data_IF_641692237130
#
_entry.id   IF_641692237130
#
_cell.length_a   1.000
_cell.length_b   1.000
_cell.length_c   1.000
_cell.angle_alpha   90.00
_cell.angle_beta   90.00
_cell.angle_gamma   90.00
#
_symmetry.space_group_name_H-M   'P 1'
#
loop_
_entity.id
_entity.type
_entity.pdbx_description
1 polymer ?
#
# COMPACT_ATOMS: atom_id res chain seq x y z
N UNK A 1 -8.50 -31.39 14.48
CA UNK A 1 -8.46 -30.19 15.08
C UNK A 1 -9.45 -28.89 14.96
N UNK A 2 -9.54 -28.66 16.03
CA UNK A 2 -11.14 -27.47 16.17
C UNK A 2 -10.73 -26.26 15.06
N UNK A 3 -11.81 -25.86 14.47
CA UNK A 3 -11.83 -24.23 13.68
C UNK A 3 -11.46 -23.53 14.48
N UNK A 4 -12.06 -23.19 16.05
CA UNK A 4 -11.45 -22.02 16.76
C UNK A 4 -10.20 -21.73 17.08
N UNK A 5 -8.88 -22.71 16.72
CA UNK A 5 -7.72 -22.84 17.41
C UNK A 5 -7.02 -22.02 15.72
N UNK A 6 -7.27 -22.87 15.05
CA UNK A 6 -6.65 -22.17 13.55
C UNK A 6 -7.37 -20.57 13.27
N UNK A 7 -8.13 -20.43 13.52
CA UNK A 7 -8.64 -19.08 13.34
C UNK A 7 -8.23 -18.14 14.39
N UNK A 8 -8.25 -18.35 15.35
CA UNK A 8 -7.42 -17.39 16.63
C UNK A 8 -5.66 -17.62 16.28
N UNK A 9 -5.13 -18.71 15.75
CA UNK A 9 -3.77 -18.35 15.39
C UNK A 9 -3.23 -17.42 14.32
N UNK A 10 -4.78 -17.64 13.16
CA UNK A 10 -3.93 -17.04 11.86
C UNK A 10 -4.48 -15.01 13.00
N UNK A 11 -5.16 -14.95 13.60
CA UNK A 11 -5.36 -13.76 13.84
C UNK A 11 -4.28 -12.89 14.68
N UNK A 12 -3.76 -13.88 15.32
CA UNK A 12 -2.64 -13.45 16.41
C UNK A 12 -1.33 -12.96 15.38
N UNK A 13 -1.04 -13.88 14.04
CA UNK A 13 -0.03 -13.45 13.51
C UNK A 13 -0.54 -12.29 12.42
N UNK A 14 -1.41 -12.02 11.97
CA UNK A 14 -2.01 -10.58 11.71
C UNK A 14 -1.68 -9.64 12.57
N UNK A 15 -1.79 -9.74 13.88
CA UNK A 15 -1.90 -8.69 15.03
C UNK A 15 0.33 -8.30 14.97
N UNK A 16 0.74 -9.41 14.91
CA UNK A 16 2.56 -9.27 14.82
C UNK A 16 2.18 -8.61 13.35
N UNK A 17 2.06 -8.68 12.50
CA UNK A 17 2.26 -8.29 11.17
C UNK A 17 2.26 -6.61 10.94
N UNK A 18 0.91 -6.64 11.64
CA UNK A 18 0.42 -5.47 11.85
C UNK A 18 1.68 -4.25 12.83
N UNK A 19 1.91 -5.49 13.59
CA UNK A 19 2.72 -4.57 14.91
C UNK A 19 3.78 -4.06 14.05
N UNK A 20 4.40 -5.25 13.07
CA UNK A 20 5.74 -4.75 12.50
C UNK A 20 5.92 -3.96 11.36
N UNK A 21 4.78 -3.60 10.78
CA UNK A 21 4.68 -1.79 10.35
C UNK A 21 4.44 -1.08 10.95
N UNK A 22 3.88 -1.00 11.39
CA UNK A 22 3.91 0.29 12.71
C UNK A 22 4.95 0.78 12.99
N UNK A 23 5.76 -0.53 13.55
CA UNK A 23 7.22 -0.03 13.77
C UNK A 23 8.10 0.35 13.03
N UNK A 24 7.67 -0.07 11.67
CA UNK A 24 8.69 0.19 10.77
C UNK A 24 8.42 1.53 10.47
N UNK A 25 7.24 2.01 10.09
CA UNK A 25 6.75 3.04 9.83
C UNK A 25 6.89 4.24 11.45
N UNK A 26 7.29 4.15 12.00
CA UNK A 26 7.42 5.04 13.29
C UNK A 26 8.33 4.99 13.29
N UNK A 27 9.62 3.92 13.51
CA UNK A 27 10.74 4.12 14.31
C UNK A 27 11.73 3.47 13.10
N UNK A 28 11.27 3.28 11.64
CA UNK A 28 12.26 2.44 10.37
C UNK A 28 12.94 0.83 11.32
N UNK A 29 13.11 0.45 10.24
CA UNK A 29 13.88 -1.30 10.00
C UNK A 29 14.64 -1.50 11.15
N UNK A 30 15.34 -0.26 11.62
CA UNK A 30 16.45 -0.76 13.13
C UNK A 30 15.41 -1.16 14.09
N UNK A 31 14.32 -0.70 14.64
CA UNK A 31 14.03 -0.86 15.50
C UNK A 31 12.87 -2.74 15.78
N UNK A 32 12.81 -3.06 14.52
CA UNK A 32 12.09 -4.11 14.38
C UNK A 32 13.13 -5.59 14.88
N UNK A 33 12.28 -5.49 16.40
CA UNK A 33 12.74 -6.50 16.90
C UNK A 33 12.11 -7.84 17.60
N UNK A 34 12.00 -9.06 17.64
CA UNK A 34 10.66 -9.81 18.05
C UNK A 34 10.25 -9.52 19.45
N UNK A 35 11.35 -8.77 20.16
CA UNK A 35 10.90 -8.16 21.61
C UNK A 35 9.78 -6.98 21.12
N UNK A 36 10.07 -6.29 20.45
CA UNK A 36 9.51 -4.75 19.77
C UNK A 36 8.03 -5.12 19.12
N UNK A 37 8.24 -6.23 18.65
CA UNK A 37 6.86 -6.25 17.74
C UNK A 37 5.79 -7.10 18.70
N UNK A 38 6.30 -8.13 19.95
CA UNK A 38 5.54 -8.45 20.87
C UNK A 38 5.23 -7.48 21.81
N UNK A 39 5.85 -6.66 22.07
CA UNK A 39 5.11 -5.54 22.95
C UNK A 39 3.98 -4.62 22.41
N UNK A 40 4.61 -4.24 21.18
CA UNK A 40 3.24 -3.50 20.29
C UNK A 40 2.29 -4.27 19.91
N UNK A 41 2.21 -5.71 19.54
CA UNK A 41 1.34 -6.01 19.40
C UNK A 41 0.68 -7.02 20.80
N UNK A 42 0.99 -6.83 22.08
CA UNK A 42 0.05 -6.74 22.95
C UNK A 42 0.46 -8.50 23.42
N UNK A 43 1.21 -9.36 22.79
CA UNK A 43 1.55 -11.13 22.55
C UNK A 43 2.74 -10.92 23.71
N UNK A 44 3.03 -12.34 23.49
CA UNK A 44 4.20 -12.75 23.90
C UNK A 44 5.14 -12.84 23.73
N UNK A 45 6.21 -12.84 24.06
CA UNK A 45 7.80 -12.92 22.90
C UNK A 45 8.14 -14.04 22.34
N UNK A 46 7.24 -15.27 23.50
CA UNK A 46 7.81 -16.67 22.39
C UNK A 46 6.82 -16.82 20.95
N UNK A 47 5.59 -15.79 21.57
CA UNK A 47 4.27 -15.99 20.51
C UNK A 47 5.23 -15.39 19.14
N UNK A 48 6.28 -14.25 18.78
CA UNK A 48 6.76 -14.07 17.71
C UNK A 48 7.70 -14.71 17.26
N UNK A 49 8.28 -15.73 18.19
CA UNK A 49 9.54 -16.50 17.60
C UNK A 49 9.20 -17.95 17.14
N UNK A 50 7.88 -18.64 17.50
CA UNK A 50 7.33 -19.16 16.84
C UNK A 50 6.66 -19.05 15.78
N UNK A 51 6.08 -17.70 15.23
CA UNK A 51 5.74 -17.61 13.77
C UNK A 51 6.98 -17.34 12.98
N UNK A 52 7.74 -16.51 13.70
CA UNK A 52 8.74 -15.74 12.51
C UNK A 52 10.16 -16.39 13.14
N UNK A 53 11.39 -16.97 12.76
CA UNK A 53 12.83 -17.25 12.85
C UNK A 53 13.98 -16.32 13.19
N UNK A 54 13.89 -15.49 12.13
CA UNK A 54 14.50 -14.25 11.84
C UNK A 54 13.61 -13.06 11.99
N UNK A 55 14.37 -11.84 12.18
CA UNK A 55 13.59 -10.25 11.85
C UNK A 55 13.80 -10.05 10.68
N UNK A 56 14.48 -10.94 9.57
CA UNK A 56 13.92 -11.02 7.52
C UNK A 56 12.95 -11.35 7.86
N UNK A 57 12.93 -12.75 8.14
CA UNK A 57 11.11 -13.67 7.70
C UNK A 57 10.15 -12.24 8.64
N UNK A 58 10.28 -11.90 9.40
CA UNK A 58 9.47 -11.10 10.04
C UNK A 58 8.73 -9.89 9.22
N UNK A 59 9.76 -8.97 8.76
CA UNK A 59 9.48 -8.36 7.70
C UNK A 59 9.26 -8.50 6.60
N UNK A 60 10.06 -9.75 5.30
CA UNK A 60 9.47 -10.14 4.61
C UNK A 60 8.10 -10.49 4.51
N UNK A 61 7.50 -11.63 5.63
CA UNK A 61 6.40 -11.51 6.01
C UNK A 61 5.24 -10.49 6.53
N UNK A 62 5.56 -9.44 6.86
CA UNK A 62 5.02 -8.28 6.70
C UNK A 62 4.56 -7.60 5.82
N UNK A 63 5.70 -7.33 4.79
CA UNK A 63 4.74 -7.01 3.69
C UNK A 63 4.52 -7.56 2.34
N UNK A 64 4.73 -8.88 2.80
CA UNK A 64 3.41 -10.30 1.87
C UNK A 64 1.96 -9.86 2.67
N UNK A 65 1.93 -9.32 3.49
CA UNK A 65 0.62 -9.29 3.90
C UNK A 65 0.75 -7.56 4.02
N UNK A 66 0.74 -6.85 3.99
CA UNK A 66 0.92 -5.96 3.15
C UNK A 66 -0.06 -5.85 2.04
N UNK A 67 1.15 -6.12 1.10
CA UNK A 67 0.87 -6.37 -0.60
C UNK A 67 -0.44 -7.14 -0.48
N UNK A 68 -0.91 -8.08 0.35
CA UNK A 68 -2.48 -8.62 0.05
C UNK A 68 -3.56 -8.34 0.41
N UNK A 69 -3.61 -7.09 1.60
CA UNK A 69 -4.20 -6.16 1.97
C UNK A 69 -4.50 -4.94 0.44
N UNK A 70 -3.81 -4.68 0.60
CA UNK A 70 -3.95 -3.22 -0.89
C UNK A 70 -4.28 -3.94 -1.91
N UNK A 71 -4.29 -5.60 -2.62
CA UNK A 71 -4.52 -6.33 -3.13
C UNK A 71 -6.10 -6.38 -3.18
N UNK A 72 -6.42 -6.46 -1.90
CA UNK A 72 -7.73 -6.84 -1.27
C UNK A 72 -8.68 -5.29 -1.47
N UNK A 73 -7.93 -4.43 -0.88
CA UNK A 73 -8.96 -3.38 -0.91
C UNK A 73 -8.99 -2.63 -2.52
N UNK A 74 -7.86 -2.78 -3.11
CA UNK A 74 -8.01 -2.19 -4.68
C UNK A 74 -9.14 -3.09 -5.43
N UNK A 75 -9.34 -4.47 -5.40
CA UNK A 75 -10.32 -5.55 -5.39
C UNK A 75 -11.59 -4.99 -5.20
N UNK A 76 -11.76 -4.47 -3.40
CA UNK A 76 -12.97 -4.03 -3.11
C UNK A 76 -13.25 -2.60 -3.80
N UNK A 77 -12.54 -2.11 -3.81
CA UNK A 77 -12.89 -0.22 -4.81
C UNK A 77 -12.91 -0.59 -6.33
N UNK A 78 -12.22 -1.73 -6.86
CA UNK A 78 -13.07 -1.96 -8.12
C UNK A 78 -14.10 -2.95 -8.58
N UNK A 79 -14.51 -3.35 -7.26
CA UNK A 79 -16.22 -4.19 -7.37
C UNK A 79 -17.54 -3.24 -7.20
N UNK A 80 -16.67 -1.49 -6.65
CA UNK A 80 -17.59 -1.20 -6.55
C UNK A 80 -17.53 -0.19 -8.05
N UNK A 81 -16.70 -0.76 -8.70
CA UNK A 81 -16.00 0.62 -10.13
C UNK A 81 -16.52 -0.80 -11.32
N UNK A 82 -17.35 -1.48 -11.18
CA UNK A 82 -17.09 -3.12 -12.32
C UNK A 82 -17.27 -2.25 -13.55
N UNK A 83 -18.34 -1.64 -13.63
CA UNK A 83 -18.90 -0.34 -14.56
C UNK A 83 -17.73 0.53 -15.50
N UNK A 84 -16.80 0.32 -15.46
CA UNK A 84 -15.92 1.60 -16.52
C UNK A 84 -16.40 1.85 -17.88
N UNK A 85 -17.01 0.98 -18.49
CA UNK A 85 -17.40 1.49 -19.74
C UNK A 85 -18.53 2.56 -19.58
N UNK A 86 -19.48 2.92 -19.13
CA UNK A 86 -20.48 3.44 -18.62
C UNK A 86 -20.17 4.88 -17.47
N UNK A 87 -19.07 4.74 -17.04
CA UNK A 87 -18.52 6.04 -16.43
C UNK A 87 -18.17 7.23 -17.27
N UNK A 88 -17.99 8.63 -16.97
CA UNK A 88 -16.83 9.33 -17.17
C UNK A 88 -15.42 9.20 -16.71
N UNK A 89 -14.50 10.06 -17.01
CA UNK A 89 -13.33 10.08 -16.79
C UNK A 89 -13.23 10.45 -15.08
N UNK A 90 -13.93 11.67 -14.85
CA UNK A 90 -14.24 12.30 -13.78
C UNK A 90 -14.82 11.29 -12.83
N UNK A 91 -15.76 10.61 -12.88
CA UNK A 91 -16.22 9.40 -11.97
C UNK A 91 -14.89 8.49 -11.73
N UNK A 92 -14.26 7.70 -12.77
CA UNK A 92 -13.25 6.71 -12.51
C UNK A 92 -11.82 7.60 -11.80
N UNK A 93 -11.61 9.00 -11.91
CA UNK A 93 -10.69 9.42 -11.39
C UNK A 93 -11.12 10.02 -9.56
N UNK A 94 -12.31 10.23 -9.37
CA UNK A 94 -12.71 10.47 -7.73
C UNK A 94 -12.43 9.12 -7.42
N UNK A 95 -12.78 7.51 -7.98
CA UNK A 95 -12.63 7.05 -7.23
C UNK A 95 -10.97 6.59 -6.43
N UNK A 96 -9.97 7.29 -7.56
CA UNK A 96 -8.81 7.03 -7.30
C UNK A 96 -8.34 7.56 -6.07
N UNK A 97 -8.93 9.22 -5.91
CA UNK A 97 -9.12 10.31 -4.95
C UNK A 97 -9.70 9.58 -3.74
N UNK A 98 -10.81 8.75 -3.71
CA UNK A 98 -10.92 8.27 -2.12
C UNK A 98 -10.36 7.10 -1.94
N UNK A 99 -9.35 6.13 -2.82
CA UNK A 99 -8.53 5.45 -2.42
C UNK A 99 -7.31 6.07 -1.66
N UNK A 100 -7.34 7.16 -2.10
CA UNK A 100 -5.99 7.55 -1.74
C UNK A 100 -6.27 8.78 -0.25
N UNK A 101 -7.30 8.92 -0.56
CA UNK A 101 -7.93 9.78 0.34
C UNK A 101 -7.86 8.79 2.04
N UNK A 102 -8.69 7.35 1.54
CA UNK A 102 -8.85 6.32 2.61
C UNK A 102 -6.85 5.77 3.03
N UNK A 103 -6.28 5.31 2.39
CA UNK A 103 -5.04 5.20 2.66
C UNK A 103 -4.30 6.18 3.35
N UNK A 104 -4.74 7.46 3.21
CA UNK A 104 -3.83 8.59 4.55
C UNK A 104 -4.77 9.16 4.94
N UNK A 105 -5.40 8.74 5.67
CA UNK A 105 -6.52 9.20 6.90
C UNK A 105 -6.47 8.15 7.46
N UNK A 106 -6.74 6.57 7.24
CA UNK A 106 -7.10 5.40 7.90
C UNK A 106 -5.76 4.50 7.93
N UNK A 107 -4.65 4.54 7.26
CA UNK A 107 -3.61 3.60 6.90
C UNK A 107 -2.69 4.47 7.13
N UNK A 108 -2.33 5.84 6.68
CA UNK A 108 -1.17 6.41 6.46
C UNK A 108 0.15 5.51 7.41
N UNK A 109 0.28 5.16 8.70
CA UNK A 109 1.37 4.53 8.68
C UNK A 109 1.81 3.36 7.85
N UNK A 110 1.01 2.64 6.75
CA UNK A 110 1.15 1.89 5.86
C UNK A 110 2.30 2.49 4.85
N UNK A 111 1.68 3.63 4.18
CA UNK A 111 2.17 4.68 3.11
C UNK A 111 3.36 4.71 3.36
N UNK A 112 3.85 5.02 4.78
CA UNK A 112 4.78 5.49 5.82
C UNK A 112 5.94 4.43 5.38
N UNK A 113 5.44 2.95 5.72
CA UNK A 113 5.86 1.65 6.03
C UNK A 113 6.74 1.49 5.01
N UNK A 114 5.66 1.78 3.55
CA UNK A 114 6.06 1.57 2.00
C UNK A 114 7.04 2.36 1.58
N UNK A 115 7.64 3.69 2.13
CA UNK A 115 8.42 4.69 1.84
C UNK A 115 9.69 4.31 2.76
N UNK A 116 9.74 3.59 3.52
CA UNK A 116 10.62 3.18 4.75
C UNK A 116 11.36 1.97 3.80
N UNK A 117 10.43 1.08 3.29
CA UNK A 117 10.85 0.22 2.51
C UNK A 117 11.35 0.35 1.58
N UNK A 118 11.74 1.35 0.24
CA UNK A 118 12.00 2.16 -0.68
C UNK A 118 13.39 2.37 -0.33
N UNK A 119 13.76 3.14 0.95
CA UNK A 119 14.85 3.56 1.43
C UNK A 119 15.52 2.31 1.93
N UNK A 120 14.99 1.53 2.79
CA UNK A 120 15.90 -0.07 2.94
C UNK A 120 16.02 -0.59 1.84
N UNK A 121 15.85 -0.63 0.65
CA UNK A 121 15.77 -1.40 -0.56
C UNK A 121 17.24 -1.14 -1.07
N UNK A 122 17.15 0.64 -0.54
CA UNK A 122 18.65 1.23 -1.20
C UNK A 122 19.64 0.75 -0.43
N UNK A 123 19.46 -0.09 0.57
CA UNK A 123 20.81 -0.19 1.29
C UNK A 123 20.90 -1.66 1.54
N UNK A 124 19.66 -2.40 1.29
CA UNK A 124 19.78 -3.84 1.18
C UNK A 124 18.60 -4.71 0.68
N UNK A 125 19.11 -4.84 -0.93
CA UNK A 125 18.25 -4.74 -1.87
C UNK A 125 17.60 -6.16 -1.86
N UNK A 126 17.95 -7.18 -1.25
CA UNK A 126 17.09 -7.95 -0.75
C UNK A 126 15.44 -8.35 0.19
N UNK A 127 15.37 -7.35 0.00
CA UNK A 127 13.65 -6.98 0.09
C UNK A 127 13.59 -6.57 -1.20
N UNK A 128 13.92 -6.46 -2.17
CA UNK A 128 13.47 -5.94 -3.79
C UNK A 128 11.98 -7.02 -3.74
N UNK A 129 12.55 -8.15 -4.00
CA UNK A 129 11.33 -8.87 -4.25
C UNK A 129 10.10 -8.61 -3.97
N UNK A 130 10.21 -8.49 -2.60
CA UNK A 130 8.55 -8.23 -2.26
C UNK A 130 7.66 -6.94 -2.96
N UNK A 131 9.09 -5.65 -2.99
CA UNK A 131 8.35 -4.44 -3.56
C UNK A 131 7.99 -4.62 -5.25
N UNK A 132 8.96 -5.49 -5.57
CA UNK A 132 8.44 -5.59 -6.92
C UNK A 132 7.42 -6.01 -7.61
N UNK A 133 6.82 -7.00 -6.68
CA UNK A 133 5.49 -7.63 -6.89
C UNK A 133 4.77 -6.91 -6.90
N UNK A 134 4.15 -6.15 -5.85
CA UNK A 134 3.18 -5.11 -5.77
C UNK A 134 3.24 -4.29 -6.59
N UNK A 135 4.11 -3.59 -7.01
CA UNK A 135 4.60 -2.51 -8.39
C UNK A 135 4.07 -2.97 -9.40
N UNK A 136 4.61 -4.17 -10.26
CA UNK A 136 3.63 -4.97 -11.14
C UNK A 136 2.98 -4.93 -11.28
N UNK A 137 1.87 -5.25 -10.21
CA UNK A 137 0.66 -5.53 -10.24
C UNK A 137 -0.14 -4.37 -10.24
N UNK A 138 0.32 -3.21 -9.08
CA UNK A 138 -0.31 -2.17 -9.87
C UNK A 138 -0.01 -1.10 -11.11
N UNK A 139 1.37 -2.01 -11.91
CA UNK A 139 1.24 -1.48 -12.66
C UNK A 139 0.78 -1.75 -13.81
N UNK A 140 0.43 -3.37 -14.09
CA UNK A 140 -0.41 -4.01 -15.61
C UNK A 140 -2.03 -3.21 -14.98
N UNK A 141 -2.61 -3.04 -13.65
CA UNK A 141 -4.14 -2.63 -13.41
C UNK A 141 -4.11 -1.40 -13.31
N UNK A 142 -2.91 -0.46 -13.29
CA UNK A 142 -3.23 0.76 -13.93
C UNK A 142 -3.44 1.00 -15.44
N UNK A 143 -2.30 0.42 -15.84
CA UNK A 143 -2.40 -0.03 -17.35
C UNK A 143 -3.51 -0.54 -18.24
N UNK A 144 -4.32 -1.57 -17.79
CA UNK A 144 -5.50 -1.97 -18.11
C UNK A 144 -6.79 -0.68 -17.92
N UNK A 145 -6.37 0.49 -16.63
CA UNK A 145 -7.86 1.19 -16.58
C UNK A 145 -7.57 2.32 -17.36
N UNK A 146 -6.24 2.86 -17.77
CA UNK A 146 -5.49 3.77 -19.01
C UNK A 146 -6.05 3.34 -20.21
N UNK A 147 -6.33 2.29 -20.86
CA UNK A 147 -6.45 1.41 -21.48
C UNK A 147 -7.67 1.41 -21.81
N UNK A 148 -8.32 1.11 -20.73
CA UNK A 148 -10.29 1.32 -21.09
C UNK A 148 -10.79 2.53 -21.09
N UNK A 149 -9.75 3.75 -20.60
CA UNK A 149 -10.20 5.41 -20.52
C UNK A 149 -9.34 5.78 -21.85
N UNK A 150 -9.44 4.88 -23.12
CA UNK A 150 -8.44 5.38 -24.29
C UNK A 150 -7.49 6.07 -24.44
N UNK A 151 -6.34 5.93 -23.47
CA UNK A 151 -5.21 6.51 -23.02
C UNK A 151 -4.14 6.02 -24.52
N UNK A 152 -3.69 7.45 -24.80
CA UNK A 152 -3.10 6.55 -26.52
C UNK A 152 -1.73 5.90 -26.04
N UNK A 153 -1.07 6.01 -24.56
CA UNK A 153 0.03 5.57 -24.31
C UNK A 153 -0.37 4.72 -22.89
N UNK A 154 -1.16 3.90 -23.28
CA UNK A 154 -1.56 3.13 -21.15
C UNK A 154 -0.83 3.27 -20.46
N UNK A 155 0.16 2.14 -20.70
CA UNK A 155 1.39 2.47 -19.63
C UNK A 155 2.44 3.28 -19.31
N UNK A 156 2.91 4.24 -20.73
CA UNK A 156 3.09 5.56 -19.74
C UNK A 156 2.21 6.81 -19.01
N UNK A 157 1.03 6.83 -19.36
CA UNK A 157 0.21 7.20 -18.52
C UNK A 157 -0.14 6.46 -17.20
N UNK A 158 -0.24 5.48 -17.02
CA UNK A 158 -0.46 4.49 -15.70
C UNK A 158 1.05 5.02 -14.75
N UNK A 159 2.17 4.75 -15.62
CA UNK A 159 3.51 5.32 -15.01
C UNK A 159 3.82 6.53 -14.15
N UNK A 160 2.86 7.80 -15.19
CA UNK A 160 2.88 8.70 -14.42
C UNK A 160 1.84 9.43 -13.40
N UNK A 161 0.98 8.39 -13.95
CA UNK A 161 -0.28 8.34 -12.92
C UNK A 161 0.22 8.04 -11.65
N UNK A 162 0.58 7.02 -11.78
CA UNK A 162 1.33 6.27 -10.35
C UNK A 162 2.20 7.22 -9.36
N UNK A 163 3.34 8.10 -10.73
CA UNK A 163 4.39 8.67 -9.93
C UNK A 163 3.54 9.86 -9.39
N UNK A 164 2.76 10.47 -9.81
CA UNK A 164 1.63 11.63 -9.32
C UNK A 164 1.04 10.87 -7.74
N UNK A 165 0.72 9.89 -7.75
CA UNK A 165 -0.08 9.74 -6.32
C UNK A 165 1.39 9.51 -4.98
N UNK A 166 2.17 8.71 -5.65
CA UNK A 166 3.13 8.53 -4.76
C UNK A 166 3.81 9.84 -3.95
N UNK A 167 4.03 11.14 -5.54
CA UNK A 167 4.41 12.24 -5.11
C UNK A 167 3.65 12.94 -4.07
N UNK A 168 1.94 13.03 -4.13
CA UNK A 168 1.23 13.84 -3.43
C UNK A 168 1.23 12.96 -1.75
N UNK A 169 1.17 11.18 -1.77
CA UNK A 169 1.64 10.29 -0.70
C UNK A 169 2.88 10.94 0.52
N UNK A 170 4.04 11.47 -0.43
CA UNK A 170 5.27 11.70 0.42
C UNK A 170 4.97 13.00 0.58
N UNK A 171 4.15 13.96 0.22
CA UNK A 171 4.33 15.26 0.16
C UNK A 171 3.41 15.70 1.51
N UNK A 172 2.25 14.73 1.42
CA UNK A 172 1.51 14.45 2.63
C UNK A 172 2.30 13.92 3.85
N UNK A 173 2.82 12.92 4.01
CA UNK A 173 3.32 12.64 5.08
C UNK A 173 4.74 13.50 5.62
N UNK A 174 5.32 14.08 4.62
CA UNK A 174 6.03 15.29 5.09
C UNK A 174 6.09 16.44 5.66
N UNK A 175 4.56 16.39 5.78
CA UNK A 175 3.72 18.04 6.24
C UNK A 175 2.31 17.55 7.17
N UNK A 176 2.51 16.97 8.12
CA UNK A 176 1.94 16.06 8.77
C UNK A 176 0.59 17.11 9.28
N UNK A 177 0.56 18.22 9.59
CA UNK A 177 0.31 19.21 10.59
C UNK A 177 -0.85 19.89 8.83
N UNK A 178 -0.70 19.67 7.77
CA UNK A 178 -1.22 20.41 6.86
C UNK A 178 -2.52 19.36 6.62
N UNK A 179 -3.71 19.58 5.96
CA UNK A 179 -4.74 19.58 5.50
C UNK A 179 -4.37 18.38 3.79
N UNK A 180 -5.18 17.47 3.94
CA UNK A 180 -4.68 16.76 3.09
C UNK A 180 -5.18 17.26 1.32
N UNK A 181 -4.26 18.34 0.27
CA UNK A 181 -4.85 18.86 -0.56
C UNK A 181 -5.53 17.48 -1.73
N UNK A 182 -6.50 17.61 -1.19
CA UNK A 182 -7.64 16.78 -2.40
C UNK A 182 -7.87 16.78 -3.94
N UNK A 183 -8.17 18.43 -3.44
CA UNK A 183 -9.02 19.23 -4.64
C UNK A 183 -7.48 19.06 -5.80
N UNK A 184 -6.42 19.83 -5.16
CA UNK A 184 -5.40 19.69 -6.33
C UNK A 184 -4.65 18.49 -6.57
N UNK A 185 -4.77 17.73 -5.89
CA UNK A 185 -4.34 16.26 -6.58
C UNK A 185 -5.11 15.59 -7.68
N UNK A 186 -6.62 15.64 -7.40
CA UNK A 186 -7.91 15.67 -7.99
C UNK A 186 -7.65 15.96 -9.66
N UNK A 187 -7.56 17.51 -9.47
CA UNK A 187 -7.47 18.72 -10.62
C UNK A 187 -5.89 17.98 -11.52
N UNK A 188 -4.70 17.97 -10.79
CA UNK A 188 -3.71 17.44 -11.74
C UNK A 188 -3.72 16.15 -12.07
N UNK A 189 -4.53 14.96 -11.21
CA UNK A 189 -4.71 13.68 -12.05
C UNK A 189 -5.73 14.00 -13.22
N UNK A 190 -6.48 14.57 -12.97
CA UNK A 190 -7.76 14.93 -14.46
C UNK A 190 -6.96 15.49 -15.46
N UNK A 191 -5.81 16.25 -15.22
CA UNK A 191 -5.13 16.74 -16.47
C UNK A 191 -4.09 16.52 -17.02
N UNK A 192 -3.44 15.38 -16.05
CA UNK A 192 -2.69 14.30 -16.53
C UNK A 192 -3.48 13.38 -17.47
N UNK A 193 -4.67 12.98 -17.16
CA UNK A 193 -5.36 11.80 -18.34
C UNK A 193 -6.19 12.51 -19.55
N UNK A 194 -6.38 13.56 -19.13
CA UNK A 194 -6.99 14.06 -20.18
C UNK A 194 -6.38 14.82 -21.13
N UNK A 195 -4.87 15.01 -20.84
CA UNK A 195 -4.04 14.90 -22.09
C UNK A 195 -3.55 13.82 -22.87
N UNK A 196 -3.76 13.21 -22.39
CA UNK A 196 -2.88 12.11 -22.83
C UNK A 196 -3.68 10.93 -23.71
N UNK A 197 -5.36 11.52 -23.04
CA UNK A 197 -6.56 10.38 -24.54
C UNK A 197 -6.20 10.63 -25.57
N UNK A 198 -7.17 10.09 -26.59
CA UNK A 198 -7.28 10.20 -27.57
C UNK A 198 -8.29 11.18 -28.29
#
# INVERSE_FOLDING_TARGET
MSPGIYSAGKATKKSLLKATLRIIAHKGFAAVTHRAVAAEAKAALRTTTYYFQTKQDLIREAFRYFNEQELQRLEEVNSHYTDLKNRTIEESLDAVVEVVEMELKDANFIVAAEFELVLAIAREPSYAPEYDQIQQILHQRSTARMKALGAKNPEQLARMSLALIRGYQFLFLAQPNKPLDLANFRSDLLALVKNHLS
#
